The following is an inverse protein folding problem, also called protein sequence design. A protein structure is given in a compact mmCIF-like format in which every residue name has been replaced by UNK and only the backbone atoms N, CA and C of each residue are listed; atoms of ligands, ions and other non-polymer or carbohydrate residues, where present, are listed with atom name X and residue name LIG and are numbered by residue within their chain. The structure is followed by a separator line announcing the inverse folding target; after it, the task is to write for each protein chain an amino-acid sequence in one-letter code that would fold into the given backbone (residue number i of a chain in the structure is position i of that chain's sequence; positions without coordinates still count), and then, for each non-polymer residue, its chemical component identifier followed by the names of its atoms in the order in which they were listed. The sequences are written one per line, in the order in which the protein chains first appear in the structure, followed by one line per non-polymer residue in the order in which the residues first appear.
data_IF_598921925214
#
_entry.id   IF_598921925214
#
_cell.length_a   1.000
_cell.length_b   1.000
_cell.length_c   1.000
_cell.angle_alpha   90.00
_cell.angle_beta   90.00
_cell.angle_gamma   90.00
#
_symmetry.space_group_name_H-M   'P 1'
#
loop_
_entity.id
_entity.type
_entity.pdbx_description
1 polymer ?
#
# COMPACT_ATOMS: atom_id res chain seq x y z
N UNK A 1 56.77 1.16 66.87
CA UNK A 1 56.89 2.15 65.73
C UNK A 1 55.60 2.16 64.36
N UNK A 2 55.23 2.89 63.99
CA UNK A 2 54.67 3.01 62.52
C UNK A 2 53.62 2.21 61.93
N UNK A 3 52.11 3.22 62.53
CA UNK A 3 51.20 3.14 61.19
C UNK A 3 50.05 2.65 61.51
N UNK A 4 49.70 4.29 61.93
CA UNK A 4 47.95 4.29 62.17
C UNK A 4 47.90 5.97 61.41
N UNK A 5 47.52 6.13 59.92
CA UNK A 5 46.99 7.59 59.40
C UNK A 5 47.13 7.14 57.65
N UNK A 6 46.16 6.54 57.12
CA UNK A 6 45.89 6.62 55.77
C UNK A 6 43.98 5.84 55.61
N UNK A 7 43.23 6.76 55.88
CA UNK A 7 41.63 6.26 55.38
C UNK A 7 40.62 7.69 55.42
N UNK A 8 40.96 8.93 56.04
CA UNK A 8 40.04 9.76 55.87
C UNK A 8 39.96 10.66 54.40
N UNK A 9 41.17 10.63 53.71
CA UNK A 9 41.01 11.49 52.47
C UNK A 9 40.69 10.78 51.37
N UNK A 10 40.29 8.90 50.88
CA UNK A 10 39.52 8.99 49.43
C UNK A 10 37.87 9.40 49.33
N UNK A 11 37.29 9.29 50.98
CA UNK A 11 35.80 9.40 50.90
C UNK A 11 35.05 10.30 50.47
N UNK A 12 36.22 11.59 50.72
CA UNK A 12 35.60 13.26 50.40
C UNK A 12 35.90 13.32 48.75
N UNK A 13 36.52 12.57 48.08
CA UNK A 13 37.03 13.06 46.34
C UNK A 13 35.37 12.01 45.77
N UNK A 14 35.49 10.94 46.04
CA UNK A 14 34.35 9.90 45.60
C UNK A 14 33.02 11.17 45.26
N UNK A 15 32.23 11.74 46.48
CA UNK A 15 31.23 12.14 46.51
C UNK A 15 30.92 13.33 45.97
N UNK A 16 31.94 13.99 45.23
CA UNK A 16 32.22 15.45 44.53
C UNK A 16 31.42 15.51 43.05
N UNK A 17 32.26 14.08 42.55
CA UNK A 17 32.13 13.83 40.82
C UNK A 17 30.76 13.15 40.41
N UNK A 18 30.24 12.88 41.43
CA UNK A 18 28.69 12.59 41.52
C UNK A 18 27.59 13.12 41.77
N UNK A 19 27.75 14.42 42.23
CA UNK A 19 26.75 15.07 42.38
C UNK A 19 26.69 15.87 41.41
N UNK A 20 27.34 16.54 40.54
CA UNK A 20 28.20 17.38 39.50
C UNK A 20 27.05 17.11 38.30
N UNK A 21 27.31 15.58 37.92
CA UNK A 21 26.08 14.96 37.18
C UNK A 21 24.95 15.07 37.20
N UNK A 22 24.38 15.15 38.42
CA UNK A 22 22.81 14.86 38.51
C UNK A 22 22.45 15.92 38.25
N UNK A 23 23.03 17.60 38.45
CA UNK A 23 22.42 18.74 38.05
C UNK A 23 22.53 19.33 36.61
N UNK A 24 23.44 18.79 35.92
CA UNK A 24 23.49 18.92 34.22
C UNK A 24 22.40 18.05 33.84
N UNK A 25 21.82 16.87 34.30
CA UNK A 25 20.91 16.68 33.50
C UNK A 25 19.65 17.48 33.86
N UNK A 26 19.58 18.38 34.57
CA UNK A 26 18.64 19.16 35.40
C UNK A 26 17.89 20.27 33.95
N UNK A 27 19.07 20.92 33.05
CA UNK A 27 19.04 21.72 32.24
C UNK A 27 18.57 21.28 30.84
N UNK A 28 17.36 21.89 30.58
CA UNK A 28 16.45 21.52 29.25
C UNK A 28 17.14 21.66 28.04
N UNK A 29 18.02 23.19 28.19
CA UNK A 29 18.69 23.45 27.02
C UNK A 29 19.76 22.85 26.94
N UNK A 30 20.14 22.45 25.25
CA UNK A 30 21.25 21.38 24.70
C UNK A 30 22.24 22.03 25.29
N UNK A 31 22.57 23.23 24.57
CA UNK A 31 24.01 24.14 24.36
C UNK A 31 24.57 24.28 26.82
N UNK A 32 23.37 24.44 27.16
CA UNK A 32 24.16 24.48 28.19
C UNK A 32 23.89 23.06 29.48
N UNK A 33 23.41 22.41 28.89
CA UNK A 33 23.21 21.14 29.67
C UNK A 33 24.85 20.21 29.24
N UNK A 34 25.26 20.52 27.42
CA UNK A 34 26.79 19.79 27.16
C UNK A 34 27.61 20.43 27.66
N UNK A 35 27.84 22.16 27.79
CA UNK A 35 29.04 23.09 28.69
C UNK A 35 29.20 22.52 30.00
N UNK A 36 27.76 21.99 30.59
CA UNK A 36 28.01 21.77 31.99
C UNK A 36 28.47 20.27 32.13
N UNK A 37 28.59 19.81 31.09
CA UNK A 37 28.97 18.32 31.12
C UNK A 37 30.97 17.97 30.89
N UNK A 38 30.92 19.09 29.29
CA UNK A 38 32.28 19.60 29.20
C UNK A 38 33.36 19.82 30.67
N UNK A 39 32.40 21.18 31.37
CA UNK A 39 33.27 21.61 32.29
C UNK A 39 33.42 20.68 33.38
N UNK A 40 32.75 19.66 34.31
CA UNK A 40 32.44 18.81 34.64
C UNK A 40 33.52 17.74 34.67
N UNK A 41 33.94 17.61 32.87
CA UNK A 41 34.72 16.40 33.01
C UNK A 41 36.02 17.39 32.22
N UNK A 42 36.24 18.61 32.91
CA UNK A 42 37.82 19.52 32.50
C UNK A 42 37.79 19.99 31.21
N UNK A 43 37.17 19.63 30.25
CA UNK A 43 36.95 20.37 29.14
C UNK A 43 36.84 21.75 28.95
N UNK A 44 37.28 22.51 28.68
CA UNK A 44 37.37 24.04 28.46
C UNK A 44 36.98 23.82 26.86
N UNK A 45 35.52 24.22 26.72
CA UNK A 45 35.10 24.48 24.86
C UNK A 45 36.44 25.80 24.80
N UNK A 46 36.72 25.11 23.41
CA UNK A 46 37.32 26.19 22.48
C UNK A 46 36.88 27.65 22.41
N UNK A 47 37.01 28.54 22.72
CA UNK A 47 36.60 30.09 23.06
C UNK A 47 36.03 30.51 21.68
N UNK A 48 35.76 29.74 20.60
CA UNK A 48 35.44 29.68 19.25
C UNK A 48 34.04 29.77 19.39
N UNK A 49 33.47 29.12 20.29
CA UNK A 49 31.86 28.59 20.48
C UNK A 49 30.98 29.69 21.06
N UNK A 50 31.43 31.27 21.27
CA UNK A 50 30.80 31.93 21.94
C UNK A 50 30.19 33.24 20.79
N UNK A 51 30.44 32.91 18.98
CA UNK A 51 29.67 33.57 17.98
C UNK A 51 29.01 32.70 16.92
N UNK A 52 28.77 31.67 17.40
CA UNK A 52 27.25 31.69 15.96
C UNK A 52 26.48 32.50 15.64
N UNK A 53 26.48 33.16 14.59
CA UNK A 53 25.63 34.08 14.57
C UNK A 53 24.63 33.08 14.32
N UNK A 54 23.26 33.80 14.98
CA UNK A 54 21.76 33.35 14.57
C UNK A 54 21.55 33.35 12.69
N UNK A 55 22.06 33.11 12.21
CA UNK A 55 22.54 32.48 10.22
C UNK A 55 22.72 31.16 10.76
N UNK A 56 23.69 30.11 11.25
CA UNK A 56 23.15 28.91 11.14
C UNK A 56 22.15 28.21 11.31
N UNK A 57 21.42 28.97 12.49
CA UNK A 57 19.96 28.38 12.81
C UNK A 57 18.65 28.50 11.80
N UNK A 58 19.06 29.67 11.10
CA UNK A 58 18.86 29.99 9.61
C UNK A 58 18.91 28.95 8.66
N UNK A 59 19.76 28.76 8.20
CA UNK A 59 20.65 28.15 7.23
C UNK A 59 19.96 26.35 7.68
N UNK A 60 19.84 26.01 8.52
CA UNK A 60 19.28 24.37 8.90
C UNK A 60 17.61 24.31 8.51
N UNK A 61 17.18 25.90 8.42
CA UNK A 61 15.61 25.61 8.14
C UNK A 61 15.44 26.37 6.35
N UNK A 62 15.99 27.03 6.22
CA UNK A 62 16.73 27.10 4.99
C UNK A 62 16.54 25.99 3.93
N UNK A 63 17.68 25.51 4.19
CA UNK A 63 18.56 24.04 3.92
C UNK A 63 17.22 22.52 3.64
N UNK A 64 16.39 22.85 4.77
CA UNK A 64 15.30 21.74 4.84
C UNK A 64 13.98 22.22 4.51
N UNK A 65 13.94 23.49 4.14
CA UNK A 65 12.47 24.07 3.16
C UNK A 65 13.22 23.37 1.88
N UNK A 66 14.27 23.73 1.28
CA UNK A 66 14.95 23.70 0.08
C UNK A 66 14.55 22.41 -0.68
N UNK A 67 15.41 21.40 0.49
CA UNK A 67 15.14 19.81 0.12
C UNK A 67 13.69 19.31 0.10
N UNK A 68 12.52 19.56 1.06
CA UNK A 68 11.31 19.73 1.01
C UNK A 68 10.31 20.46 -0.15
N UNK A 69 11.18 21.39 -0.54
CA UNK A 69 10.45 21.84 -2.09
C UNK A 69 10.89 20.68 -3.29
N UNK A 70 11.98 20.26 -2.94
CA UNK A 70 12.67 19.42 -3.81
C UNK A 70 11.96 17.50 -3.85
N UNK A 71 11.88 17.57 -2.84
CA UNK A 71 11.07 16.19 -2.61
C UNK A 71 9.45 16.45 -3.18
N UNK A 72 8.68 17.62 -2.96
CA UNK A 72 7.83 17.81 -3.45
C UNK A 72 7.47 17.93 -5.20
N UNK A 73 8.97 18.43 -5.67
CA UNK A 73 9.18 18.57 -6.69
C UNK A 73 9.27 16.69 -7.22
N UNK A 74 9.96 16.51 -6.81
CA UNK A 74 10.17 14.49 -7.46
C UNK A 74 9.07 13.69 -7.23
N UNK A 75 8.46 14.35 -6.22
CA UNK A 75 6.98 13.80 -5.68
C UNK A 75 5.60 13.82 -7.27
N UNK A 76 5.70 15.46 -7.70
CA UNK A 76 5.02 15.41 -8.53
C UNK A 76 5.49 15.28 -9.66
N UNK A 77 6.20 15.17 -10.13
CA UNK A 77 6.95 15.03 -10.97
C UNK A 77 7.06 13.15 -11.30
N UNK A 78 6.72 12.22 -10.81
CA UNK A 78 6.44 10.60 -10.78
C UNK A 78 5.61 10.48 -11.04
N UNK A 79 5.31 9.80 -12.39
CA UNK A 79 4.05 9.04 -12.62
C UNK A 79 3.39 8.15 -11.74
N UNK A 80 2.50 8.17 -11.59
CA UNK A 80 1.31 7.56 -10.83
C UNK A 80 1.06 8.85 -8.98
N UNK A 81 1.68 9.65 -9.10
CA UNK A 81 1.55 10.65 -8.40
C UNK A 81 0.33 11.19 -7.55
N UNK A 82 -1.26 11.08 -8.18
CA UNK A 82 -1.79 10.91 -8.78
C UNK A 82 -2.59 10.48 -9.70
N UNK A 83 -4.46 10.15 -9.57
CA UNK A 83 -4.92 9.56 -10.53
C UNK A 83 -4.95 9.70 -11.79
N UNK A 84 -4.96 10.95 -12.15
CA UNK A 84 -4.46 11.29 -13.37
C UNK A 84 -3.40 10.65 -14.23
N UNK A 85 -2.77 11.20 -13.57
CA UNK A 85 -0.44 10.18 -13.81
C UNK A 85 -0.73 8.79 -13.97
N UNK A 86 -1.61 8.20 -13.34
CA UNK A 86 -1.72 6.96 -13.00
C UNK A 86 -2.54 6.10 -13.97
N UNK A 87 -3.28 7.08 -14.69
CA UNK A 87 -4.26 6.55 -16.18
C UNK A 87 -3.81 7.26 -17.81
N UNK A 88 -2.58 7.77 -17.12
CA UNK A 88 -1.89 8.79 -18.30
C UNK A 88 -3.17 9.61 -18.97
N UNK A 89 -3.88 9.95 -18.04
CA UNK A 89 -4.76 10.96 -18.92
C UNK A 89 -4.17 12.38 -19.17
N UNK A 90 -2.77 12.99 -18.83
CA UNK A 90 -2.14 14.16 -19.10
C UNK A 90 -1.36 13.44 -20.79
N UNK A 91 -1.51 14.02 -21.70
CA UNK A 91 -1.12 14.28 -22.58
C UNK A 91 0.49 14.31 -22.53
N UNK A 92 1.16 15.14 -22.20
CA UNK A 92 2.80 15.01 -21.41
C UNK A 92 3.56 14.06 -20.82
N UNK A 93 2.82 13.47 -19.86
CA UNK A 93 3.30 12.04 -19.38
C UNK A 93 2.51 10.60 -19.61
N UNK A 94 1.83 10.59 -21.18
CA UNK A 94 2.05 9.05 -21.78
C UNK A 94 3.18 8.37 -22.37
N UNK A 95 2.94 7.25 -21.64
CA UNK A 95 4.51 6.46 -21.91
C UNK A 95 3.73 5.07 -22.85
N UNK A 96 2.75 5.38 -23.74
CA UNK A 96 2.73 5.17 -24.87
C UNK A 96 1.80 3.78 -25.01
N UNK A 97 1.10 3.04 -25.90
CA UNK A 97 0.50 1.91 -25.96
C UNK A 97 1.20 0.24 -25.75
N UNK A 98 0.74 -0.37 -25.13
CA UNK A 98 0.95 -2.10 -24.66
C UNK A 98 1.78 -2.20 -24.21
N UNK A 99 2.60 -1.34 -23.54
CA UNK A 99 3.41 -1.29 -22.59
C UNK A 99 2.67 -1.94 -21.00
N UNK A 100 2.66 -3.20 -20.24
CA UNK A 100 2.51 -3.43 -19.45
C UNK A 100 2.50 -2.60 -18.04
N UNK A 101 2.11 -2.76 -17.15
CA UNK A 101 1.94 -1.33 -15.34
C UNK A 101 1.48 -2.10 -14.80
N UNK A 102 1.61 -2.15 -13.45
CA UNK A 102 0.86 -2.41 -12.29
C UNK A 102 -0.29 -2.06 -12.33
N UNK A 103 -1.38 -3.04 -11.73
CA UNK A 103 -2.71 -2.20 -11.98
C UNK A 103 -3.17 -2.10 -10.11
N UNK A 104 -3.85 -3.40 -10.08
CA UNK A 104 -4.29 -3.97 -8.52
C UNK A 104 -3.07 -4.22 -7.85
N UNK A 105 -3.36 -4.34 -6.73
CA UNK A 105 -2.28 -4.51 -5.15
C UNK A 105 -1.46 -5.82 -6.34
N UNK A 106 -0.23 -6.16 -6.11
CA UNK A 106 0.57 -7.43 -6.74
C UNK A 106 1.08 -7.45 -5.50
N UNK A 107 1.17 -8.97 -4.72
CA UNK A 107 1.37 -9.69 -3.42
C UNK A 107 1.11 -10.43 -3.99
N UNK A 108 2.50 -11.12 -2.60
CA UNK A 108 2.53 -12.75 -2.25
C UNK A 108 2.42 -12.90 -0.91
N UNK A 109 1.44 -13.54 -0.56
CA UNK A 109 1.29 -14.29 0.83
C UNK A 109 2.09 -15.40 1.16
N UNK A 110 2.66 -15.80 1.63
CA UNK A 110 3.45 -17.40 1.54
C UNK A 110 2.76 -17.87 2.46
N UNK A 111 2.32 -17.45 3.22
CA UNK A 111 0.97 -18.36 4.53
C UNK A 111 -0.39 -17.12 4.42
N UNK A 112 -1.39 -18.14 4.13
CA UNK A 112 -2.24 -17.69 4.73
C UNK A 112 -3.42 -18.54 5.76
N UNK A 113 -4.28 -18.40 6.15
CA UNK A 113 -4.58 -19.37 7.49
C UNK A 113 -6.22 -19.34 7.07
N UNK A 114 -6.74 -20.29 7.70
CA UNK A 114 -8.41 -20.23 7.18
C UNK A 114 -9.05 -21.01 8.49
N UNK A 115 -10.16 -20.90 8.81
CA UNK A 115 -10.63 -21.73 9.97
C UNK A 115 -11.77 -22.57 9.56
N UNK A 116 -12.41 -22.29 8.34
CA UNK A 116 -13.37 -22.20 7.52
C UNK A 116 -13.00 -23.04 5.99
N UNK A 117 -12.84 -23.94 5.35
CA UNK A 117 -12.58 -24.60 4.30
C UNK A 117 -14.33 -24.45 3.78
N UNK A 118 -14.39 -24.37 2.78
CA UNK A 118 -15.55 -24.70 1.85
C UNK A 118 -15.49 -26.15 0.91
N UNK A 119 -15.83 -27.09 1.74
CA UNK A 119 -15.56 -28.42 1.13
C UNK A 119 -16.81 -28.79 0.53
N UNK A 120 -17.88 -27.81 0.18
CA UNK A 120 -19.41 -28.15 -0.29
C UNK A 120 -19.39 -26.76 -1.28
N UNK A 121 -18.84 -26.35 -2.28
CA UNK A 121 -19.39 -25.07 -2.97
C UNK A 121 -20.60 -25.20 -3.58
N UNK A 122 -21.05 -24.51 -3.61
CA UNK A 122 -22.65 -24.05 -4.11
C UNK A 122 -22.71 -22.63 -5.07
N UNK A 123 -23.46 -22.92 -5.87
CA UNK A 123 -23.78 -21.10 -6.27
C UNK A 123 -25.26 -21.73 -6.91
N UNK A 124 -26.24 -20.49 -7.00
CA UNK A 124 -27.70 -20.42 -7.26
C UNK A 124 -28.01 -20.93 -8.64
N UNK A 125 -27.01 -21.03 -9.82
CA UNK A 125 -27.07 -22.15 -11.04
C UNK A 125 -27.42 -23.18 -11.12
N UNK A 126 -27.85 -24.19 -11.67
CA UNK A 126 -28.39 -25.18 -12.23
C UNK A 126 -26.82 -26.10 -12.09
N UNK A 127 -26.66 -27.09 -11.79
CA UNK A 127 -25.53 -27.93 -11.67
C UNK A 127 -24.20 -27.12 -10.78
N UNK A 128 -24.20 -26.37 -10.19
CA UNK A 128 -22.88 -25.92 -9.73
C UNK A 128 -22.69 -25.95 -8.13
N UNK A 129 -23.41 -27.32 -7.74
CA UNK A 129 -22.93 -27.08 -6.36
C UNK A 129 -21.79 -28.70 -6.90
N UNK A 130 -21.06 -28.61 -6.19
CA UNK A 130 -20.13 -29.67 -5.12
C UNK A 130 -20.23 -30.39 -4.10
N UNK A 131 -20.50 -31.20 -3.69
CA UNK A 131 -20.59 -32.25 -3.00
C UNK A 131 -19.41 -33.00 -2.82
N UNK A 132 -18.71 -32.93 -1.31
CA UNK A 132 -17.84 -33.81 -0.98
C UNK A 132 -16.55 -33.55 -2.26
N UNK A 133 -15.60 -32.36 -1.97
CA UNK A 133 -14.38 -32.51 -3.04
C UNK A 133 -13.16 -33.45 -2.72
N UNK A 134 -13.47 -34.43 -1.66
CA UNK A 134 -12.83 -35.54 -1.31
C UNK A 134 -11.14 -35.15 -1.05
N UNK A 135 -10.66 -33.76 -0.53
CA UNK A 135 -9.78 -33.29 -0.55
C UNK A 135 -9.82 -32.93 0.97
N UNK A 136 -8.61 -34.06 1.59
CA UNK A 136 -8.50 -33.12 3.11
C UNK A 136 -7.20 -31.79 2.78
N UNK A 137 -7.68 -31.00 2.88
CA UNK A 137 -7.02 -29.54 2.44
C UNK A 137 -6.80 -29.24 3.63
N UNK A 138 -5.23 -28.39 3.51
CA UNK A 138 -4.82 -27.71 4.63
C UNK A 138 -5.70 -26.39 4.96
N UNK A 139 -6.16 -25.83 6.23
CA UNK A 139 -6.45 -24.62 6.74
C UNK A 139 -5.04 -23.62 6.35
N UNK A 140 -3.91 -23.60 6.19
CA UNK A 140 -2.87 -23.22 5.80
C UNK A 140 -2.46 -23.17 3.99
N UNK A 141 -2.47 -22.28 3.24
CA UNK A 141 -1.99 -21.80 2.03
C UNK A 141 -1.45 -20.98 1.80
N UNK A 142 -0.62 -20.80 0.63
CA UNK A 142 0.04 -19.56 -0.03
C UNK A 142 -1.36 -18.82 -1.29
N UNK A 143 -1.06 -17.28 -0.93
CA UNK A 143 -2.18 -16.60 -2.21
C UNK A 143 -1.27 -15.52 -1.98
N UNK A 144 -1.66 -15.55 -3.54
CA UNK A 144 -0.71 -14.43 -4.35
C UNK A 144 -2.02 -13.38 -5.62
N UNK A 145 -1.87 -12.08 -6.27
CA UNK A 145 -2.55 -11.78 -6.72
C UNK A 145 -1.45 -11.16 -7.83
N UNK A 146 -1.47 -11.33 -9.17
CA UNK A 146 -1.15 -10.62 -10.17
C UNK A 146 -1.88 -9.95 -10.92
N UNK A 147 -1.21 -8.36 -11.00
CA UNK A 147 -2.63 -7.70 -12.32
C UNK A 147 -1.45 -6.50 -12.54
N UNK A 148 -1.60 -6.79 -14.13
CA UNK A 148 -1.25 -6.03 -14.78
C UNK A 148 -2.65 -5.03 -15.81
N UNK A 149 -1.71 -4.31 -15.82
CA UNK A 149 -3.05 -3.09 -17.28
C UNK A 149 -1.95 -2.78 -17.92
N UNK A 150 -2.57 -2.30 -19.31
CA UNK A 150 -1.66 -1.94 -20.75
C UNK A 150 -3.23 -0.60 -21.24
N UNK A 151 -2.09 0.09 -22.02
CA UNK A 151 -3.44 1.40 -22.54
C UNK A 151 -3.18 0.66 -23.82
N UNK A 152 -4.20 0.52 -24.44
CA UNK A 152 -4.87 0.11 -26.07
C UNK A 152 -4.82 1.80 -26.77
N UNK A 153 -5.43 2.26 -26.59
CA UNK A 153 -5.71 3.66 -27.13
C UNK A 153 -5.57 4.42 -26.35
N UNK A 154 -4.87 5.39 -26.71
CA UNK A 154 -4.80 6.65 -26.19
C UNK A 154 -5.56 8.35 -26.96
N UNK A 155 -6.66 8.58 -26.19
CA UNK A 155 -7.21 9.32 -26.49
C UNK A 155 -8.44 8.80 -28.01
N UNK A 156 -9.05 7.77 -28.16
CA UNK A 156 -9.94 7.54 -29.48
C UNK A 156 -10.52 8.03 -30.07
N UNK A 157 -10.95 9.49 -29.07
CA UNK A 157 -12.58 9.80 -29.62
C UNK A 157 -12.39 11.77 -29.45
N UNK A 158 -11.07 12.17 -29.16
CA UNK A 158 -10.90 13.30 -28.30
C UNK A 158 -11.29 13.90 -27.18
N UNK A 159 -11.62 12.72 -26.28
CA UNK A 159 -12.60 13.37 -25.32
C UNK A 159 -11.86 12.74 -23.91
N UNK A 160 -10.32 13.44 -24.22
CA UNK A 160 -9.83 13.08 -22.57
C UNK A 160 -9.64 12.07 -21.96
N UNK A 161 -9.52 10.77 -22.96
CA UNK A 161 -9.98 9.83 -22.56
C UNK A 161 -8.80 8.41 -22.99
N UNK A 162 -8.47 7.67 -21.99
CA UNK A 162 -7.69 6.13 -22.84
C UNK A 162 -8.34 5.04 -22.42
N UNK A 163 -8.43 4.09 -23.34
CA UNK A 163 -8.63 3.00 -23.46
C UNK A 163 -7.70 1.63 -23.35
N UNK A 164 -7.96 1.02 -22.18
CA UNK A 164 -7.50 0.23 -21.07
C UNK A 164 -7.85 -1.44 -21.26
N UNK A 165 -6.93 -1.80 -21.27
CA UNK A 165 -6.65 -3.52 -21.30
C UNK A 165 -6.48 -4.16 -19.59
N UNK A 166 -6.75 -4.64 -18.64
CA UNK A 166 -6.20 -5.29 -17.57
C UNK A 166 -6.77 -6.36 -17.16
N UNK A 167 -5.55 -7.32 -16.74
CA UNK A 167 -5.86 -8.43 -16.36
C UNK A 167 -5.62 -9.19 -15.23
N UNK A 168 -6.44 -9.48 -14.03
CA UNK A 168 -5.87 -9.90 -12.65
C UNK A 168 -6.26 -11.29 -12.28
N UNK A 169 -5.18 -11.64 -11.55
CA UNK A 169 -5.34 -13.18 -11.43
C UNK A 169 -5.11 -13.05 -9.37
N UNK A 170 -6.03 -14.05 -8.93
CA UNK A 170 -6.12 -14.42 -7.73
C UNK A 170 -5.77 -15.74 -7.66
N UNK A 171 -4.73 -16.35 -6.96
CA UNK A 171 -4.61 -18.16 -6.32
C UNK A 171 -4.40 -18.31 -5.28
N UNK A 172 -5.12 -19.41 -4.92
CA UNK A 172 -4.91 -19.96 -3.31
C UNK A 172 -4.38 -21.39 -3.56
N UNK A 173 -3.14 -21.72 -2.92
CA UNK A 173 -2.44 -22.67 -4.07
C UNK A 173 -1.97 -23.69 -2.20
N UNK A 174 -2.37 -24.82 -2.27
CA UNK A 174 -2.06 -25.80 -0.95
C UNK A 174 -0.93 -26.26 -1.16
N UNK A 175 0.32 -24.88 -0.91
CA UNK A 175 1.60 -25.62 -0.56
C UNK A 175 2.06 -26.88 0.41
N UNK A 176 1.23 -26.50 1.64
CA UNK A 176 1.27 -27.62 2.94
C UNK A 176 0.64 -28.50 2.49
N UNK A 177 -0.01 -29.17 1.68
CA UNK A 177 -0.52 -30.44 1.33
C UNK A 177 0.02 -31.36 0.39
N UNK A 178 1.22 -31.86 0.74
CA UNK A 178 2.26 -32.72 0.04
C UNK A 178 1.55 -33.98 -0.16
N UNK A 179 0.67 -34.69 0.45
CA UNK A 179 -0.23 -35.80 -0.06
C UNK A 179 -0.90 -36.02 -1.17
N UNK A 180 -1.51 -33.95 -1.71
CA UNK A 180 -2.21 -34.53 -2.55
C UNK A 180 -1.31 -33.22 -4.00
N UNK A 181 -0.12 -33.59 -4.06
CA UNK A 181 0.79 -32.69 -4.84
C UNK A 181 0.76 -31.50 -4.76
N UNK A 182 0.33 -30.83 -3.55
CA UNK A 182 0.65 -29.49 -3.31
C UNK A 182 -0.86 -28.62 -4.59
N UNK A 183 -1.56 -28.88 -4.53
CA UNK A 183 -2.74 -28.43 -5.47
C UNK A 183 -3.30 -27.39 -5.66
N UNK A 184 -3.43 -26.48 -6.62
CA UNK A 184 -3.62 -25.22 -6.69
C UNK A 184 -5.46 -25.31 -6.61
N UNK A 185 -5.92 -24.74 -5.30
CA UNK A 185 -7.13 -24.91 -4.68
C UNK A 185 -7.82 -24.18 -5.71
N UNK A 186 -7.53 -22.92 -5.84
CA UNK A 186 -8.82 -21.81 -6.79
C UNK A 186 -7.75 -21.07 -7.46
N UNK A 187 -8.08 -20.73 -8.76
CA UNK A 187 -7.36 -19.57 -9.41
C UNK A 187 -8.53 -19.02 -9.88
N UNK A 188 -8.79 -17.36 -9.70
CA UNK A 188 -9.68 -16.37 -10.38
C UNK A 188 -9.46 -16.05 -11.01
N UNK A 189 -9.55 -15.60 -12.50
CA UNK A 189 -9.23 -15.03 -13.86
C UNK A 189 -10.13 -13.56 -13.98
N UNK A 190 -9.71 -12.32 -14.06
CA UNK A 190 -10.44 -11.42 -14.05
C UNK A 190 -9.70 -10.32 -15.22
N UNK A 191 -9.75 -10.79 -16.56
CA UNK A 191 -9.43 -9.91 -17.56
C UNK A 191 -10.67 -8.37 -17.64
N UNK A 192 -10.31 -7.66 -17.77
CA UNK A 192 -11.32 -6.09 -17.74
C UNK A 192 -10.68 -5.26 -19.03
N UNK A 193 -12.07 -4.75 -19.65
CA UNK A 193 -11.53 -3.34 -20.81
C UNK A 193 -12.16 -2.42 -19.99
N UNK A 194 -11.14 -1.18 -20.04
CA UNK A 194 -11.70 -0.08 -19.16
C UNK A 194 -11.89 1.25 -20.13
N UNK A 195 -12.51 2.07 -20.00
CA UNK A 195 -12.66 3.63 -20.51
C UNK A 195 -12.18 4.33 -19.70
N UNK A 196 -11.47 4.90 -19.35
CA UNK A 196 -10.93 6.13 -18.38
C UNK A 196 -10.95 8.04 -18.74
N UNK A 197 -11.80 8.70 -18.58
CA UNK A 197 -11.90 9.88 -18.84
C UNK A 197 -11.19 10.88 -17.51
N UNK A 198 -10.91 11.88 -17.92
CA UNK A 198 -10.33 12.77 -17.56
C UNK A 198 -11.70 13.73 -16.94
N UNK A 199 -12.12 14.29 -15.90
CA UNK A 199 -13.14 15.05 -15.47
C UNK A 199 -12.74 15.88 -14.24
N UNK A 200 -11.88 16.80 -14.58
CA UNK A 200 -12.14 18.12 -13.65
C UNK A 200 -13.18 19.03 -13.17
N UNK A 201 -13.56 18.71 -12.15
CA UNK A 201 -15.18 19.53 -11.56
C UNK A 201 -14.08 19.16 -9.86
N UNK A 202 -14.91 20.38 -9.19
CA UNK A 202 -14.47 20.91 -7.85
C UNK A 202 -15.87 20.29 -7.18
N UNK A 203 -16.28 19.60 -5.70
CA UNK A 203 -17.05 19.67 -5.08
C UNK A 203 -17.01 19.00 -3.60
N UNK A 204 -17.11 20.47 -2.24
CA UNK A 204 -16.83 20.34 -1.39
C UNK A 204 -15.36 20.45 -1.30
N UNK A 205 -14.17 21.07 -1.69
CA UNK A 205 -13.34 20.96 -1.55
C UNK A 205 -12.04 19.51 -2.12
N UNK A 206 -13.18 18.40 -2.91
CA UNK A 206 -13.18 17.27 -3.68
C UNK A 206 -12.33 17.86 -4.88
N UNK A 207 -11.19 17.62 -5.21
CA UNK A 207 -10.88 17.54 -7.23
C UNK A 207 -11.52 16.32 -7.75
N UNK A 208 -12.26 16.48 -8.50
CA UNK A 208 -12.97 15.13 -9.35
C UNK A 208 -11.37 14.93 -10.23
N UNK A 209 -11.15 13.81 -10.77
CA UNK A 209 -9.64 13.58 -11.35
C UNK A 209 -10.21 12.40 -12.77
N UNK A 210 -10.91 11.45 -12.50
CA UNK A 210 -11.82 10.67 -13.16
C UNK A 210 -12.96 9.96 -13.22
N UNK A 211 -13.38 10.23 -14.38
CA UNK A 211 -14.54 8.62 -14.06
C UNK A 211 -14.51 8.03 -15.44
N UNK A 212 -14.47 6.52 -14.70
CA UNK A 212 -14.58 5.67 -15.55
C UNK A 212 -15.51 4.37 -15.81
N UNK A 213 -15.32 3.66 -16.82
CA UNK A 213 -16.52 2.56 -17.00
C UNK A 213 -15.84 1.44 -17.57
N UNK A 214 -15.70 0.12 -17.32
CA UNK A 214 -15.11 -0.62 -17.19
C UNK A 214 -16.31 -2.16 -17.53
N UNK A 215 -15.94 -2.90 -18.44
CA UNK A 215 -16.03 -4.62 -18.64
C UNK A 215 -15.40 -5.48 -18.01
N UNK A 216 -15.88 -5.88 -17.50
CA UNK A 216 -14.88 -7.15 -16.71
C UNK A 216 -15.91 -8.26 -16.92
N UNK A 217 -14.82 -9.40 -16.79
CA UNK A 217 -15.08 -11.07 -16.90
C UNK A 217 -14.48 -11.55 -15.75
N UNK A 218 -14.85 -12.51 -14.93
CA UNK A 218 -14.27 -12.96 -13.76
C UNK A 218 -14.69 -14.28 -13.72
N UNK A 219 -13.78 -15.56 -13.84
CA UNK A 219 -14.40 -16.87 -13.29
C UNK A 219 -12.88 -17.37 -13.08
N UNK A 220 -13.43 -18.81 -13.20
CA UNK A 220 -12.44 -19.91 -12.30
C UNK A 220 -11.34 -19.95 -13.06
N UNK A 221 -12.02 -20.68 -14.61
CA UNK A 221 -11.73 -21.67 -15.47
C UNK A 221 -11.59 -23.01 -15.13
N UNK A 222 -12.84 -23.46 -14.05
CA UNK A 222 -12.82 -24.87 -13.78
C UNK A 222 -14.23 -25.64 -14.38
N UNK A 223 -14.49 -26.60 -14.82
CA UNK A 223 -15.58 -27.51 -15.31
C UNK A 223 -16.79 -27.47 -14.15
N UNK A 224 -17.80 -27.68 -14.25
CA UNK A 224 -19.07 -28.10 -13.57
C UNK A 224 -18.41 -29.49 -12.72
N UNK A 225 -19.41 -29.60 -11.36
CA UNK A 225 -19.82 -28.31 -10.82
C UNK A 225 -19.39 -27.56 -9.91
N UNK A 226 -17.64 -27.32 -10.19
CA UNK A 226 -16.78 -26.09 -10.05
C UNK A 226 -16.72 -24.96 -10.09
N UNK A 227 -17.32 -24.75 -11.78
CA UNK A 227 -17.33 -23.54 -12.61
C UNK A 227 -17.82 -22.57 -11.83
N UNK A 228 -17.47 -21.31 -12.09
CA UNK A 228 -17.90 -20.04 -11.19
C UNK A 228 -17.66 -19.08 -12.26
N UNK A 229 -18.35 -18.40 -12.83
CA UNK A 229 -18.07 -16.73 -14.07
C UNK A 229 -18.72 -15.99 -13.45
N UNK A 230 -19.08 -14.83 -14.26
CA UNK A 230 -19.71 -13.59 -14.50
C UNK A 230 -19.38 -12.64 -14.69
N UNK A 231 -19.48 -11.30 -15.40
CA UNK A 231 -19.68 -10.47 -15.82
C UNK A 231 -20.00 -8.88 -14.76
N UNK A 232 -19.63 -7.99 -15.26
CA UNK A 232 -19.74 -6.86 -14.74
C UNK A 232 -19.40 -5.72 -15.45
N UNK A 233 -20.26 -4.71 -15.13
CA UNK A 233 -19.74 -3.24 -16.08
C UNK A 233 -19.62 -2.31 -14.51
N UNK A 234 -18.99 -1.79 -14.57
CA UNK A 234 -18.15 -1.04 -13.08
C UNK A 234 -18.14 0.26 -13.62
N UNK A 235 -18.87 1.34 -13.14
CA UNK A 235 -18.39 2.82 -13.42
C UNK A 235 -17.69 3.19 -11.74
N UNK A 236 -16.32 4.13 -12.22
CA UNK A 236 -15.73 4.51 -10.59
C UNK A 236 -15.44 5.58 -11.33
N UNK A 237 -15.46 6.34 -10.29
CA UNK A 237 -15.70 8.32 -9.99
C UNK A 237 -14.29 8.01 -9.20
N UNK A 238 -13.21 8.89 -9.68
CA UNK A 238 -11.78 8.76 -8.93
C UNK A 238 -11.49 10.97 -8.50
N UNK A 239 -11.89 11.10 -7.02
CA UNK A 239 -11.80 11.92 -6.70
C UNK A 239 -10.57 12.12 -5.56
N UNK A 240 -9.66 13.30 -5.37
CA UNK A 240 -8.71 13.71 -4.36
C UNK A 240 -8.65 14.88 -3.47
N UNK A 241 -8.65 15.50 -2.21
CA UNK A 241 -8.52 15.98 -1.75
C UNK A 241 -6.95 16.21 -0.84
N UNK A 242 -5.64 16.79 -0.98
CA UNK A 242 -4.81 17.31 -0.33
C UNK A 242 -3.80 15.72 -0.41
N UNK A 243 -3.59 14.50 0.37
CA UNK A 243 -2.92 13.37 0.56
C UNK A 243 -4.25 12.33 0.54
N UNK A 244 -5.48 13.18 0.25
CA UNK A 244 -6.69 12.17 0.46
C UNK A 244 -6.55 11.55 -0.95
N UNK A 245 -7.11 10.21 -1.59
CA UNK A 245 -7.31 9.71 -2.63
C UNK A 245 -8.58 8.53 -2.27
N UNK A 246 -9.85 9.07 -3.41
CA UNK A 246 -11.10 8.49 -3.12
C UNK A 246 -11.66 7.92 -4.65
N UNK A 247 -11.70 6.46 -4.51
CA UNK A 247 -12.00 6.12 -5.91
C UNK A 247 -13.27 5.11 -5.44
N UNK A 248 -14.69 5.62 -5.19
CA UNK A 248 -15.79 4.42 -5.13
C UNK A 248 -16.25 4.35 -6.80
N UNK A 249 -16.08 2.81 -6.52
CA UNK A 249 -16.41 2.17 -7.47
C UNK A 249 -17.61 1.13 -7.31
N UNK A 250 -18.89 1.50 -8.51
CA UNK A 250 -20.11 0.59 -8.03
C UNK A 250 -20.30 -0.29 -9.33
N UNK A 251 -20.09 -1.51 -9.24
CA UNK A 251 -20.55 -2.65 -10.25
C UNK A 251 -22.37 -2.70 -10.74
N UNK A 252 -22.37 -2.58 -11.29
CA UNK A 252 -23.70 -3.48 -11.63
C UNK A 252 -23.52 -4.56 -12.43
N UNK A 253 -24.32 -5.64 -12.16
CA UNK A 253 -25.08 -6.46 -12.72
C UNK A 253 -25.73 -6.82 -13.40
N UNK A 254 -25.66 -6.89 -15.37
CA UNK A 254 -26.20 -6.84 -16.12
C UNK A 254 -25.52 -7.01 -17.72
N UNK A 255 -24.93 -8.02 -17.87
CA UNK A 255 -24.91 -8.90 -19.18
C UNK A 255 -24.83 -10.03 -19.65
N UNK A 256 -26.27 -10.84 -20.08
CA UNK A 256 -27.22 -12.01 -20.33
C UNK A 256 -25.89 -12.39 -21.13
N UNK A 257 -24.28 -12.66 -21.14
CA UNK A 257 -24.12 -14.17 -22.32
C UNK A 257 -24.78 -15.07 -21.47
N UNK A 258 -24.43 -16.04 -22.70
CA UNK A 258 -25.24 -17.50 -22.23
C UNK A 258 -25.40 -18.20 -20.91
N UNK A 259 -23.82 -17.65 -20.12
CA UNK A 259 -23.44 -19.18 -19.07
C UNK A 259 -23.01 -17.89 -18.19
N UNK A 260 -23.34 -16.68 -17.92
CA UNK A 260 -23.17 -16.11 -16.57
C UNK A 260 -24.06 -16.87 -15.35
N UNK A 261 -22.94 -17.15 -14.52
CA UNK A 261 -23.53 -18.35 -13.51
C UNK A 261 -23.96 -17.79 -12.02
N UNK A 262 -23.54 -16.79 -11.70
CA UNK A 262 -23.67 -16.33 -10.34
C UNK A 262 -24.22 -15.05 -10.17
N UNK A 263 -25.15 -14.90 -9.74
CA UNK A 263 -25.83 -14.07 -9.16
C UNK A 263 -24.91 -13.91 -7.97
N UNK A 264 -24.51 -12.64 -7.23
CA UNK A 264 -23.78 -12.67 -6.04
C UNK A 264 -24.65 -11.22 -5.40
N UNK A 265 -25.73 -10.97 -4.24
CA UNK A 265 -26.38 -9.64 -3.83
C UNK A 265 -25.01 -9.31 -3.10
N UNK A 266 -25.29 -7.77 -3.71
CA UNK A 266 -23.98 -6.40 -3.15
C UNK A 266 -23.65 -6.44 -1.99
N UNK A 267 -24.04 -6.86 -1.40
CA UNK A 267 -23.31 -6.90 0.46
C UNK A 267 -22.22 -8.30 0.56
N UNK A 268 -22.55 -9.52 -0.01
CA UNK A 268 -20.95 -10.23 -0.16
C UNK A 268 -20.27 -10.09 -1.35
N UNK A 269 -20.49 -9.03 -2.37
CA UNK A 269 -19.23 -9.40 -3.33
C UNK A 269 -18.11 -7.70 -3.55
N UNK A 270 -18.12 -7.25 -2.25
CA UNK A 270 -17.23 -6.44 -1.90
C UNK A 270 -15.96 -7.27 -1.59
N UNK A 271 -15.83 -8.54 -0.72
CA UNK A 271 -15.01 -8.95 -0.15
C UNK A 271 -14.51 -10.28 -0.62
N UNK A 272 -15.43 -10.62 -1.52
CA UNK A 272 -15.00 -11.93 -1.85
C UNK A 272 -13.94 -12.32 -2.92
N UNK A 273 -12.91 -12.57 -2.29
CA UNK A 273 -12.76 -14.31 -2.43
C UNK A 273 -13.45 -15.30 -1.93
N UNK A 274 -13.78 -16.25 -3.37
CA UNK A 274 -14.79 -16.93 -2.62
C UNK A 274 -14.76 -17.27 -1.42
N UNK A 275 -16.08 -17.64 -0.85
CA UNK A 275 -15.99 -18.34 0.98
C UNK A 275 -15.73 -19.72 0.62
N UNK A 276 -14.04 -19.46 0.96
CA UNK A 276 -12.68 -20.69 0.66
C UNK A 276 -13.33 -22.16 1.48
#
# INVERSE_FOLDING_TARGET
MKNLLCSAGLFLLVTQAMALESDCKKLLNDSERLACYDLANGRSAPEVAAALPAAVAGQASVAEAEKQAQYEKIRKERIGSNMVDRWELDSGKSTGSFLPRAYKPMYVLPITYTTDINNNPSSPAPNHTATNIGSILNPLEAKFQISLKAKLWENPLGLDANLWAGYTQSSRWQVYTPELSRPFRETNYEPEVMAVFHTPYEIFGWQGRIAGLSLTHQSNGRAQPLSRSWNRVIGEIGMEKGDWSLSPASGYRELPWRNSVDPCHWKSCRHFAWPS
#
